data_IF_098218445957
#
_entry.id   IF_098218445957
#
_cell.length_a   1.000
_cell.length_b   1.000
_cell.length_c   1.000
_cell.angle_alpha   90.00
_cell.angle_beta   90.00
_cell.angle_gamma   90.00
#
_symmetry.space_group_name_H-M   'P 1'
#
loop_
_entity.id
_entity.type
_entity.pdbx_description
1 polymer ?
#
# COMPACT_ATOMS: atom_id res chain seq x y z
N UNK A 1 -9.86 -30.62 -39.72
CA UNK A 1 -10.63 -29.95 -38.14
C UNK A 1 -9.18 -29.58 -37.29
N UNK A 2 -8.76 -30.88 -36.46
CA UNK A 2 -7.18 -30.78 -36.07
C UNK A 2 -6.29 -29.31 -36.03
N UNK A 3 -6.12 -29.01 -37.03
CA UNK A 3 -5.25 -27.57 -37.70
C UNK A 3 -5.99 -26.25 -37.47
N UNK A 4 -7.00 -25.97 -37.21
CA UNK A 4 -7.55 -25.40 -37.72
C UNK A 4 -8.14 -24.50 -35.91
N UNK A 5 -8.22 -26.28 -35.15
CA UNK A 5 -8.37 -25.58 -33.62
C UNK A 5 -6.84 -25.29 -32.96
N UNK A 6 -5.71 -25.75 -33.60
CA UNK A 6 -4.60 -25.78 -32.77
C UNK A 6 -4.23 -24.05 -32.91
N UNK A 7 -4.52 -23.69 -34.77
CA UNK A 7 -4.43 -22.90 -35.27
C UNK A 7 -4.86 -21.27 -34.60
N UNK A 8 -6.16 -21.86 -33.84
CA UNK A 8 -7.41 -20.78 -33.29
C UNK A 8 -6.43 -20.61 -31.45
N UNK A 9 -5.90 -21.37 -30.95
CA UNK A 9 -5.56 -21.76 -29.58
C UNK A 9 -3.86 -20.87 -29.30
N UNK A 10 -3.43 -21.16 -30.59
CA UNK A 10 -1.86 -20.06 -30.93
C UNK A 10 -1.90 -18.76 -30.69
N UNK A 11 -3.28 -18.61 -31.62
CA UNK A 11 -3.46 -16.99 -31.72
C UNK A 11 -4.11 -16.54 -30.41
N UNK A 12 -4.43 -17.14 -29.80
CA UNK A 12 -5.48 -16.45 -28.52
C UNK A 12 -4.76 -16.02 -27.18
N UNK A 13 -2.93 -17.60 -27.30
CA UNK A 13 -1.91 -16.84 -26.30
C UNK A 13 -0.93 -15.63 -26.99
N UNK A 14 -1.15 -15.20 -28.10
CA UNK A 14 -0.60 -13.92 -28.42
C UNK A 14 -1.11 -12.64 -27.91
N UNK A 15 -2.90 -12.95 -26.98
CA UNK A 15 -3.13 -11.38 -26.99
C UNK A 15 -3.26 -11.58 -25.25
N UNK A 16 -2.22 -12.11 -24.90
CA UNK A 16 -2.02 -11.48 -23.36
C UNK A 16 -1.39 -10.15 -22.87
N UNK A 17 -3.04 -9.47 -22.90
CA UNK A 17 -2.95 -7.87 -22.46
C UNK A 17 -1.90 -7.74 -21.49
N UNK A 18 -0.58 -7.10 -21.33
CA UNK A 18 0.05 -6.79 -19.94
C UNK A 18 -1.05 -5.82 -19.04
N UNK A 19 -1.75 -6.32 -18.02
CA UNK A 19 -2.19 -6.16 -16.87
C UNK A 19 -1.36 -5.19 -15.91
N UNK A 20 -1.29 -3.98 -15.99
CA UNK A 20 -0.76 -3.09 -15.42
C UNK A 20 -1.73 -3.00 -14.44
N UNK A 21 -1.24 -3.42 -13.40
CA UNK A 21 -1.81 -2.86 -11.88
C UNK A 21 -1.91 -1.42 -11.62
N UNK A 22 -3.21 -0.60 -11.69
CA UNK A 22 -2.93 0.74 -11.40
C UNK A 22 -2.17 0.93 -9.79
N UNK A 23 -1.29 2.04 -9.73
CA UNK A 23 -0.46 2.58 -8.91
C UNK A 23 -1.33 3.34 -7.46
N UNK A 24 -1.41 3.08 -6.18
CA UNK A 24 -2.48 3.96 -5.49
C UNK A 24 -1.43 5.10 -5.51
N UNK A 25 -2.53 6.13 -5.71
CA UNK A 25 -1.93 7.60 -5.82
C UNK A 25 -1.95 7.98 -4.30
N UNK A 26 -1.12 8.38 -4.03
CA UNK A 26 -0.81 9.01 -2.60
C UNK A 26 -0.88 10.71 -2.19
N UNK A 27 -1.43 11.23 -1.81
CA UNK A 27 -1.58 12.98 -1.99
C UNK A 27 -1.12 12.95 -0.80
N UNK A 28 -0.45 14.61 -0.87
CA UNK A 28 0.18 14.99 0.75
C UNK A 28 1.92 14.42 0.61
N UNK A 29 2.07 15.23 2.63
CA UNK A 29 3.78 14.83 2.79
C UNK A 29 3.45 13.64 3.76
N UNK A 30 4.64 12.91 3.60
CA UNK A 30 4.38 11.53 4.71
C UNK A 30 4.02 12.43 6.32
N UNK A 31 3.65 12.00 7.33
CA UNK A 31 3.32 12.53 8.35
C UNK A 31 4.22 11.49 9.49
N UNK A 32 5.14 12.39 9.73
CA UNK A 32 6.42 11.72 11.15
C UNK A 32 5.77 11.18 12.53
N UNK A 33 6.12 9.98 12.70
CA UNK A 33 5.38 9.45 14.00
C UNK A 33 6.25 9.41 14.81
N UNK A 34 5.93 10.07 16.21
CA UNK A 34 6.47 9.54 17.43
C UNK A 34 6.24 8.54 17.97
N UNK A 35 7.74 7.83 18.18
CA UNK A 35 7.81 6.74 19.13
C UNK A 35 7.69 7.20 20.75
N UNK A 36 6.99 6.62 21.14
CA UNK A 36 6.84 5.98 22.79
C UNK A 36 6.70 4.69 22.97
N UNK A 37 8.08 4.26 23.74
CA UNK A 37 8.18 2.47 23.43
C UNK A 37 7.48 1.79 22.58
N UNK A 38 6.29 0.98 22.97
CA UNK A 38 5.95 0.14 21.44
C UNK A 38 4.35 1.09 20.83
N UNK A 39 4.50 2.26 20.99
CA UNK A 39 3.56 2.60 20.72
C UNK A 39 4.01 4.53 19.44
N UNK A 40 3.02 4.35 18.52
CA UNK A 40 3.64 5.46 17.75
C UNK A 40 2.19 6.36 17.83
N UNK A 41 2.99 7.54 17.76
CA UNK A 41 1.95 8.94 17.80
C UNK A 41 1.94 9.74 16.64
N UNK A 42 0.55 9.98 16.63
CA UNK A 42 0.32 11.30 15.28
C UNK A 42 0.64 12.75 15.97
N UNK A 43 0.93 13.44 14.80
CA UNK A 43 0.51 14.46 15.62
C UNK A 43 -0.70 15.24 15.42
N UNK A 44 -1.21 16.60 16.39
CA UNK A 44 -2.39 16.51 17.50
C UNK A 44 -3.29 17.38 15.80
N UNK A 45 -2.49 17.87 14.61
CA UNK A 45 -3.08 18.13 13.60
C UNK A 45 -3.44 17.46 12.47
N UNK A 46 -2.99 16.09 12.88
CA UNK A 46 -3.37 14.66 11.92
C UNK A 46 -5.11 14.47 12.15
N UNK A 47 -5.55 14.09 11.15
CA UNK A 47 -6.76 13.88 10.72
C UNK A 47 -6.65 12.78 9.39
N UNK A 48 -7.01 11.66 9.46
CA UNK A 48 -7.76 10.87 8.07
C UNK A 48 -8.41 11.02 7.14
N UNK A 49 -7.79 11.49 6.50
CA UNK A 49 -8.95 12.16 5.01
C UNK A 49 -8.86 11.44 3.92
N UNK A 50 -7.90 9.86 3.98
CA UNK A 50 -7.90 9.33 3.16
C UNK A 50 -8.13 7.53 4.26
N UNK A 51 -8.24 6.41 3.07
CA UNK A 51 -8.33 4.64 3.64
C UNK A 51 -6.47 4.44 4.01
N UNK A 52 -5.68 5.19 3.39
CA UNK A 52 -4.38 4.94 3.91
C UNK A 52 -3.84 6.06 4.48
N UNK A 53 -2.90 6.16 5.98
CA UNK A 53 -2.22 6.80 6.35
C UNK A 53 -0.55 6.64 5.51
N UNK A 54 -0.13 8.40 4.72
CA UNK A 54 1.25 8.12 4.38
C UNK A 54 2.56 8.71 5.59
N UNK A 55 3.27 7.52 6.02
CA UNK A 55 3.65 8.44 7.27
C UNK A 55 5.39 8.11 7.05
N UNK A 56 6.13 8.48 7.55
CA UNK A 56 7.60 8.13 8.50
C UNK A 56 7.67 7.40 9.49
N UNK A 57 8.21 6.53 9.50
CA UNK A 57 8.58 5.57 11.28
C UNK A 57 10.25 5.32 10.44
N UNK A 58 10.76 5.78 11.32
CA UNK A 58 12.81 5.45 11.80
C UNK A 58 13.24 5.99 10.58
N UNK A 59 12.76 6.98 9.68
CA UNK A 59 13.14 7.59 8.66
C UNK A 59 12.83 7.21 7.15
N UNK A 60 12.06 6.09 7.28
CA UNK A 60 11.48 5.33 6.11
C UNK A 60 9.96 5.74 5.81
N UNK A 61 9.65 6.06 4.72
CA UNK A 61 8.29 5.95 4.32
C UNK A 61 7.46 4.70 4.19
N UNK A 62 6.26 5.05 4.63
CA UNK A 62 5.26 3.54 4.61
C UNK A 62 3.91 4.30 4.55
N UNK A 63 3.35 3.38 3.63
CA UNK A 63 1.95 3.48 3.53
C UNK A 63 0.80 2.64 3.80
N UNK A 64 0.34 2.69 5.32
CA UNK A 64 -0.07 2.32 6.44
C UNK A 64 -1.75 1.83 6.32
N UNK A 65 -2.66 0.83 6.64
CA UNK A 65 -3.74 0.43 6.25
C UNK A 65 -4.06 0.04 7.79
N UNK A 66 -6.01 0.10 7.84
CA UNK A 66 -6.22 -0.63 9.17
C UNK A 66 -6.56 -2.17 8.71
N UNK A 67 -6.60 -2.29 7.02
CA UNK A 67 -6.53 -3.52 7.21
C UNK A 67 -5.55 -4.35 6.02
N UNK A 68 -5.03 -5.34 6.39
CA UNK A 68 -4.36 -5.85 5.48
C UNK A 68 -4.39 -5.87 3.74
N UNK A 69 -3.77 -5.54 2.62
CA UNK A 69 -4.19 -5.02 1.67
C UNK A 69 -3.35 -6.11 0.96
N UNK A 70 -4.64 -7.56 0.37
CA UNK A 70 -3.97 -8.29 -0.23
C UNK A 70 -3.09 -8.23 -1.62
N UNK A 71 -3.25 -6.97 -2.67
CA UNK A 71 -2.20 -6.46 -3.64
C UNK A 71 -1.29 -5.39 -2.95
N UNK A 72 -0.57 -5.23 -1.71
CA UNK A 72 0.28 -5.72 -1.75
C UNK A 72 1.47 -6.41 -0.66
N UNK A 73 0.75 -7.65 -0.79
CA UNK A 73 1.32 -8.43 -0.33
C UNK A 73 3.18 -8.80 -0.23
N UNK A 74 3.59 -8.75 -1.51
CA UNK A 74 4.88 -8.92 -1.81
C UNK A 74 6.00 -7.36 -1.18
N UNK A 75 5.28 -6.33 -0.71
CA UNK A 75 6.16 -5.61 -0.18
C UNK A 75 6.02 -5.80 1.36
N UNK A 76 7.26 -5.42 1.68
CA UNK A 76 7.72 -5.52 3.58
C UNK A 76 6.68 -4.53 3.86
N UNK A 77 6.11 -5.35 5.22
CA UNK A 77 5.34 -4.58 5.91
C UNK A 77 5.62 -5.29 7.09
N UNK A 78 5.03 -3.98 8.38
CA UNK A 78 4.98 -4.28 9.79
C UNK A 78 3.68 -3.98 9.94
N UNK A 79 3.39 -4.21 11.16
CA UNK A 79 2.36 -4.27 12.10
C UNK A 79 2.33 -3.03 13.21
N UNK A 80 2.09 -1.94 13.05
CA UNK A 80 2.87 -1.10 14.58
C UNK A 80 1.24 -1.00 14.91
N UNK A 81 1.16 -0.71 16.53
CA UNK A 81 0.30 0.47 17.28
C UNK A 81 0.10 1.65 17.57
N UNK A 82 -0.65 2.45 16.79
CA UNK A 82 -0.73 4.11 17.00
C UNK A 82 -1.95 4.44 17.72
N UNK A 83 -1.66 5.56 18.52
CA UNK A 83 -3.12 6.30 19.02
C UNK A 83 -3.12 7.21 18.94
N UNK A 84 -4.18 7.13 18.36
CA UNK A 84 -5.04 7.90 17.42
C UNK A 84 -6.41 8.57 18.20
N UNK A 85 -6.70 10.21 18.30
CA UNK A 85 -7.54 10.41 19.19
C UNK A 85 -7.99 9.73 20.43
N UNK A 86 -6.91 9.48 21.30
CA UNK A 86 -7.21 8.36 23.17
C UNK A 86 -7.30 7.20 22.36
N UNK A 87 -7.06 6.48 21.53
CA UNK A 87 -7.87 4.76 20.97
C UNK A 87 -6.05 4.58 20.74
N UNK A 88 -5.44 2.98 21.17
CA UNK A 88 -5.24 2.39 20.07
C UNK A 88 -5.11 1.86 18.99
N UNK A 89 -4.96 2.06 18.07
CA UNK A 89 -5.18 1.04 16.61
C UNK A 89 -4.33 0.76 16.34
N UNK A 90 -4.39 -0.71 15.62
CA UNK A 90 -2.97 -1.38 14.45
C UNK A 90 -3.30 -0.92 12.83
N UNK A 91 -2.34 -0.74 12.59
CA UNK A 91 -1.71 -0.40 11.07
C UNK A 91 -1.12 -1.20 10.53
N UNK A 92 -1.52 -1.77 9.30
CA UNK A 92 -0.04 -2.89 8.59
C UNK A 92 0.31 -1.48 7.53
N UNK A 93 1.75 -1.36 8.08
CA UNK A 93 2.41 -0.55 7.39
C UNK A 93 3.41 -0.98 6.33
N UNK A 94 3.02 -0.85 5.03
CA UNK A 94 3.70 -1.26 3.98
C UNK A 94 5.00 -0.21 3.52
N UNK A 95 6.19 -0.73 3.07
CA UNK A 95 7.46 0.18 2.73
C UNK A 95 6.83 1.22 1.42
N UNK A 96 7.35 2.34 1.18
CA UNK A 96 6.83 2.61 0.05
C UNK A 96 7.49 2.12 -1.45
N UNK A 97 7.16 1.97 -2.29
CA UNK A 97 7.89 1.52 -3.10
C UNK A 97 6.76 1.88 -5.14
N UNK A 98 7.60 2.51 -5.86
CA UNK A 98 7.50 3.25 -7.00
C UNK A 98 6.38 2.30 -7.62
N UNK A 99 6.74 1.23 -7.47
CA UNK A 99 6.11 0.24 -8.50
C UNK A 99 4.67 0.39 -8.20
N UNK A 100 4.28 0.45 -6.75
CA UNK A 100 2.64 -0.12 -6.42
C UNK A 100 1.77 1.81 -6.30
N UNK A 101 2.84 2.56 -5.87
CA UNK A 101 2.41 3.78 -5.03
C UNK A 101 2.87 4.88 -6.51
N UNK A 102 2.16 6.18 -5.99
CA UNK A 102 2.52 7.42 -6.97
C UNK A 102 2.68 8.55 -6.16
N UNK A 103 3.04 9.44 -5.65
CA UNK A 103 3.13 10.64 -4.73
C UNK A 103 2.62 11.86 -5.89
N UNK A 104 1.40 12.64 -5.55
CA UNK A 104 1.14 13.39 -6.00
C UNK A 104 0.84 14.72 -5.09
#
# INVERSE_FOLDING_TARGET
>A
MKIITIAFAALAMLFSAASFADKVVITGSPVVLEQKGDVYYVPESYSATTDYNYVTIGGTNRVCYLQQQPTLASLNNEVINVEVGGKQVQWTCYAYDETYFTTK
#
